data_IF_807821828436
#
_entry.id   IF_807821828436
#
_cell.length_a   1.000
_cell.length_b   1.000
_cell.length_c   1.000
_cell.angle_alpha   90.00
_cell.angle_beta   90.00
_cell.angle_gamma   90.00
#
_symmetry.space_group_name_H-M   'P 1'
#
loop_
_entity.id
_entity.type
_entity.pdbx_description
1 polymer ?
#
# COMPACT_ATOMS: atom_id res chain seq x y z
N UNK A 1 -1.33 -2.63 -18.41
CA UNK A 1 -1.60 -2.51 -17.10
C UNK A 1 -2.69 -3.32 -16.85
N UNK A 2 -2.45 -4.31 -15.52
CA UNK A 2 -3.76 -5.10 -15.24
C UNK A 2 -5.17 -4.34 -15.03
N UNK A 3 -6.37 -4.29 -15.00
CA UNK A 3 -7.38 -3.52 -14.98
C UNK A 3 -8.33 -4.30 -13.78
N UNK A 4 -9.11 -3.64 -12.84
CA UNK A 4 -9.82 -4.13 -12.43
C UNK A 4 -10.79 -3.45 -12.14
N UNK A 5 -12.70 -3.78 -12.10
CA UNK A 5 -13.37 -2.88 -12.16
C UNK A 5 -13.97 -2.87 -10.86
N UNK A 6 -14.88 -1.97 -10.09
CA UNK A 6 -15.46 -1.62 -9.35
C UNK A 6 -16.34 -3.22 -9.01
N UNK A 7 -17.02 -3.18 -7.97
CA UNK A 7 -17.71 -4.23 -7.44
C UNK A 7 -18.48 -4.11 -6.16
N UNK A 8 -20.08 -4.28 -6.74
CA UNK A 8 -21.03 -4.16 -5.71
C UNK A 8 -21.11 -5.19 -4.19
N UNK A 9 -20.96 -5.36 -2.95
CA UNK A 9 -21.56 -6.02 -2.06
C UNK A 9 -22.61 -7.02 -2.24
N UNK A 10 -23.84 -6.70 -3.45
CA UNK A 10 -25.10 -7.46 -3.76
C UNK A 10 -24.03 -8.52 -4.64
N UNK A 11 -23.44 -8.78 -5.24
CA UNK A 11 -23.10 -9.44 -6.06
C UNK A 11 -21.70 -9.85 -5.40
N UNK A 12 -20.48 -9.56 -4.53
CA UNK A 12 -19.57 -9.98 -4.01
C UNK A 12 -20.10 -11.38 -3.12
N UNK A 13 -20.99 -10.87 -2.45
CA UNK A 13 -21.66 -12.24 -1.06
C UNK A 13 -22.09 -13.50 -2.19
N UNK A 14 -21.58 -13.54 -3.74
CA UNK A 14 -21.99 -14.85 -4.34
C UNK A 14 -20.89 -14.89 -4.82
N UNK A 15 -19.62 -14.74 -4.55
CA UNK A 15 -18.42 -14.67 -5.63
C UNK A 15 -17.79 -16.04 -4.73
N UNK A 16 -17.46 -16.89 -6.21
CA UNK A 16 -16.86 -17.96 -5.55
C UNK A 16 -15.07 -17.63 -4.93
N UNK A 17 -14.56 -18.54 -4.24
CA UNK A 17 -13.01 -18.57 -3.84
C UNK A 17 -12.30 -17.57 -4.87
N UNK A 18 -12.08 -18.28 -6.10
CA UNK A 18 -11.64 -18.08 -7.14
C UNK A 18 -12.26 -16.48 -7.76
N UNK A 19 -13.23 -16.77 -7.89
CA UNK A 19 -13.92 -15.15 -8.09
C UNK A 19 -13.39 -13.83 -7.21
N UNK A 20 -13.10 -14.32 -6.09
CA UNK A 20 -12.80 -13.31 -4.93
C UNK A 20 -11.42 -12.67 -5.44
N UNK A 21 -10.20 -14.01 -5.41
CA UNK A 21 -9.42 -13.89 -6.03
C UNK A 21 -8.97 -12.80 -7.15
N UNK A 22 -9.71 -13.49 -8.71
CA UNK A 22 -9.45 -13.03 -9.53
C UNK A 22 -9.96 -11.12 -9.83
N UNK A 23 -10.62 -10.47 -8.79
CA UNK A 23 -11.67 -9.49 -8.42
C UNK A 23 -10.49 -8.19 -7.61
N UNK A 24 -9.86 -8.81 -6.57
CA UNK A 24 -9.49 -8.26 -5.94
C UNK A 24 -8.22 -8.57 -5.22
N UNK A 25 -7.86 -9.97 -5.46
CA UNK A 25 -6.27 -10.46 -4.90
C UNK A 25 -4.79 -10.09 -6.00
N UNK A 26 -4.03 -9.57 -5.96
CA UNK A 26 -3.14 -9.44 -6.95
C UNK A 26 -1.66 -9.71 -6.20
N UNK A 27 -1.63 -11.16 -7.28
CA UNK A 27 -0.39 -11.90 -6.96
C UNK A 27 0.68 -11.42 -8.01
N UNK A 28 1.82 -11.74 -7.78
CA UNK A 28 3.40 -11.83 -8.56
C UNK A 28 3.32 -10.24 -8.03
N UNK A 29 3.31 -9.63 -6.94
CA UNK A 29 3.58 -7.88 -7.32
C UNK A 29 4.99 -7.31 -7.85
N UNK A 30 5.95 -8.20 -6.81
CA UNK A 30 7.28 -7.91 -7.15
C UNK A 30 8.06 -9.26 -8.17
N UNK A 31 8.37 -8.30 -9.55
CA UNK A 31 8.56 -9.48 -10.28
C UNK A 31 9.88 -8.51 -10.96
N UNK A 32 11.18 -9.41 -10.97
CA UNK A 32 12.64 -8.87 -11.28
C UNK A 32 12.79 -8.34 -12.89
N UNK A 33 12.98 -6.87 -12.61
CA UNK A 33 13.10 -6.61 -13.81
C UNK A 33 12.00 -6.04 -14.60
N UNK A 34 10.92 -6.06 -14.09
CA UNK A 34 9.40 -5.49 -14.30
C UNK A 34 9.15 -4.04 -13.61
N UNK A 35 7.99 -3.11 -14.08
CA UNK A 35 7.63 -2.32 -13.65
C UNK A 35 5.65 -2.58 -13.59
N UNK A 36 5.43 -3.80 -12.63
CA UNK A 36 3.88 -3.83 -12.65
C UNK A 36 2.80 -3.73 -11.87
N UNK A 37 2.29 -2.78 -12.87
CA UNK A 37 0.83 -2.08 -12.36
C UNK A 37 -0.25 -2.90 -12.57
N UNK A 38 -1.47 -2.37 -11.35
CA UNK A 38 -2.72 -2.59 -11.21
C UNK A 38 -3.77 -1.45 -10.98
N UNK A 39 -4.44 -0.89 -12.30
CA UNK A 39 -5.44 -0.04 -12.49
C UNK A 39 -6.74 -0.79 -11.46
N UNK A 40 -7.16 0.28 -10.54
CA UNK A 40 -8.40 -0.40 -10.20
C UNK A 40 -9.75 0.92 -10.45
N UNK A 41 -11.07 0.64 -10.20
CA UNK A 41 -11.63 1.40 -10.65
C UNK A 41 -12.41 1.99 -9.69
N UNK A 42 -12.10 1.52 -8.55
CA UNK A 42 -12.15 1.92 -6.98
C UNK A 42 -11.44 3.24 -6.70
N UNK A 43 -11.96 4.65 -6.87
CA UNK A 43 -11.18 5.67 -6.21
C UNK A 43 -9.89 5.55 -7.99
N UNK A 44 -9.74 4.81 -8.86
CA UNK A 44 -8.79 5.36 -9.63
C UNK A 44 -7.14 4.81 -9.33
N UNK A 45 -7.39 4.40 -8.07
CA UNK A 45 -5.76 3.69 -7.46
C UNK A 45 -5.03 2.77 -8.57
N UNK A 46 -3.91 3.29 -8.71
CA UNK A 46 -3.04 2.02 -9.38
C UNK A 46 -2.46 1.78 -8.36
N UNK A 47 -2.39 0.67 -8.01
CA UNK A 47 -0.83 -0.40 -6.83
C UNK A 47 -0.40 -1.44 -7.86
N UNK A 48 1.31 -1.43 -7.62
CA UNK A 48 2.15 -2.02 -8.25
C UNK A 48 3.14 -2.36 -7.64
N UNK A 49 4.25 -2.38 -7.83
CA UNK A 49 5.58 -2.24 -7.61
C UNK A 49 6.20 -2.22 -9.47
N UNK A 50 7.91 -1.83 -8.61
CA UNK A 50 8.96 -2.03 -9.49
C UNK A 50 10.47 -2.48 -8.68
N UNK A 51 10.68 -3.36 -9.45
CA UNK A 51 11.84 -4.48 -8.70
C UNK A 51 13.07 -4.45 -10.21
N UNK A 52 13.56 -3.28 -9.82
CA UNK A 52 15.06 -3.47 -10.78
C UNK A 52 15.62 -4.38 -10.16
N UNK A 53 16.61 -5.44 -11.12
CA UNK A 53 17.71 -6.28 -10.99
C UNK A 53 19.08 -6.41 -11.48
N UNK A 54 18.92 -6.61 -12.81
CA UNK A 54 19.50 -6.50 -13.90
C UNK A 54 19.72 -5.08 -14.93
N UNK A 55 18.58 -4.30 -14.47
CA UNK A 55 18.69 -3.27 -15.46
C UNK A 55 18.06 -1.89 -14.93
N UNK A 56 17.79 -0.77 -15.29
CA UNK A 56 16.67 -0.17 -14.72
C UNK A 56 15.92 0.43 -15.22
N UNK A 57 14.56 0.58 -14.37
CA UNK A 57 13.28 0.45 -14.92
C UNK A 57 12.59 2.12 -15.01
N UNK A 58 12.67 2.24 -15.76
CA UNK A 58 11.70 3.46 -16.56
C UNK A 58 10.25 3.63 -16.10
N UNK A 59 9.29 4.49 -15.52
CA UNK A 59 7.83 4.68 -15.40
C UNK A 59 7.58 5.55 -16.99
N UNK A 60 6.74 4.32 -16.88
CA UNK A 60 5.89 5.45 -18.51
C UNK A 60 4.31 5.05 -18.25
N UNK A 61 3.80 6.07 -19.37
CA UNK A 61 2.26 6.10 -19.03
C UNK A 61 2.27 4.88 -19.92
N UNK A 62 1.21 3.98 -19.20
CA UNK A 62 0.18 3.03 -19.79
C UNK A 62 -0.94 3.94 -20.78
N UNK A 63 -1.22 3.42 -21.76
CA UNK A 63 -2.33 3.71 -22.54
C UNK A 63 -3.76 3.96 -21.73
N UNK A 64 -3.95 3.46 -20.60
CA UNK A 64 -5.06 2.98 -20.18
C UNK A 64 -5.36 5.26 -19.26
N UNK A 65 -4.30 5.38 -18.81
CA UNK A 65 -4.29 6.64 -18.47
C UNK A 65 -3.88 7.93 -19.49
N UNK A 66 -4.60 7.57 -20.41
CA UNK A 66 -4.35 9.12 -21.69
C UNK A 66 -4.15 10.40 -21.51
N UNK A 67 -2.82 9.99 -21.06
CA UNK A 67 -1.41 10.95 -20.49
C UNK A 67 -0.02 11.21 -21.25
N UNK A 68 0.03 11.79 -21.30
CA UNK A 68 1.77 11.88 -22.35
C UNK A 68 3.28 11.24 -21.09
N UNK A 69 2.63 11.63 -20.04
CA UNK A 69 3.99 10.84 -18.61
C UNK A 69 3.10 10.07 -17.35
N UNK A 70 3.04 9.67 -16.69
CA UNK A 70 2.41 8.63 -15.67
C UNK A 70 2.38 9.75 -14.46
N UNK A 71 2.54 10.75 -13.91
CA UNK A 71 2.45 11.87 -12.71
C UNK A 71 1.75 13.01 -13.28
N UNK A 72 1.57 12.87 -14.99
CA UNK A 72 0.49 14.14 -15.59
C UNK A 72 -0.09 14.76 -14.63
N UNK A 73 -1.33 14.00 -14.29
CA UNK A 73 -2.29 14.37 -12.97
C UNK A 73 -2.51 13.29 -12.34
N UNK A 74 -1.44 12.76 -11.67
CA UNK A 74 -1.26 11.72 -10.23
C UNK A 74 -0.11 11.98 -9.39
N UNK A 75 -0.42 11.78 -8.16
CA UNK A 75 0.33 11.93 -7.24
C UNK A 75 0.77 9.88 -6.80
N UNK A 76 2.17 9.52 -6.03
CA UNK A 76 2.77 8.84 -5.93
C UNK A 76 3.34 8.72 -4.81
N UNK A 77 3.49 7.42 -3.76
CA UNK A 77 3.59 7.09 -2.79
C UNK A 77 4.53 5.55 -3.25
N UNK A 78 5.62 5.66 -2.61
CA UNK A 78 6.75 4.45 -2.78
C UNK A 78 6.99 4.12 -1.19
N UNK A 79 6.97 2.79 -0.96
CA UNK A 79 8.05 2.53 -0.07
C UNK A 79 8.88 1.15 -0.44
N UNK A 80 9.64 1.22 -0.31
CA UNK A 80 10.89 -0.05 -0.32
C UNK A 80 10.84 -1.07 0.76
N UNK A 81 10.54 -2.48 -0.01
CA UNK A 81 10.63 -3.55 1.24
C UNK A 81 12.08 -4.24 0.88
N UNK A 82 12.64 -3.89 0.01
CA UNK A 82 13.78 -4.90 -0.45
C UNK A 82 15.13 -4.61 0.17
N UNK A 83 16.28 -4.55 -0.71
CA UNK A 83 17.42 -3.95 -0.50
C UNK A 83 17.43 -2.48 -0.90
N UNK A 84 18.93 -1.64 -0.52
CA UNK A 84 18.69 -0.15 -1.05
C UNK A 84 18.54 0.00 -2.12
N UNK A 85 18.21 1.45 -3.01
CA UNK A 85 17.81 1.60 -4.06
C UNK A 85 17.98 2.83 -4.62
N UNK A 86 17.84 3.16 -5.56
CA UNK A 86 17.61 4.94 -6.22
C UNK A 86 16.56 4.81 -7.12
N UNK A 87 15.56 6.30 -6.68
CA UNK A 87 14.47 6.69 -7.78
C UNK A 87 15.33 7.83 -8.39
N UNK A 88 15.11 7.92 -9.50
CA UNK A 88 15.56 9.10 -10.09
C UNK A 88 14.67 9.72 -10.70
N UNK A 89 14.55 11.33 -10.80
CA UNK A 89 12.93 11.84 -10.84
C UNK A 89 13.61 13.49 -11.27
N UNK A 90 13.49 13.48 -12.43
CA UNK A 90 13.68 14.61 -13.61
C UNK A 90 15.35 15.07 -13.44
N UNK A 91 16.26 13.75 -13.19
CA UNK A 91 17.22 14.17 -12.92
C UNK A 91 18.13 14.35 -11.72
N UNK A 92 17.24 14.43 -10.74
CA UNK A 92 17.52 14.68 -9.21
C UNK A 92 17.08 12.97 -8.69
N UNK A 93 18.42 12.32 -8.41
CA UNK A 93 18.62 10.58 -7.73
C UNK A 93 18.41 10.51 -5.86
N UNK A 94 17.31 10.47 -5.27
CA UNK A 94 17.24 9.55 -4.31
C UNK A 94 17.81 8.54 -3.97
N UNK A 95 18.41 8.26 -3.27
CA UNK A 95 18.63 6.86 -2.57
C UNK A 95 17.62 6.87 -1.58
N UNK A 96 17.03 5.10 -1.86
CA UNK A 96 15.67 5.26 -0.69
C UNK A 96 16.32 3.64 0.13
N UNK A 97 16.57 3.81 1.29
CA UNK A 97 17.38 2.53 2.06
C UNK A 97 15.63 1.10 2.09
N UNK A 98 16.18 0.43 2.81
CA UNK A 98 15.03 -0.61 2.85
C UNK A 98 14.33 -0.08 4.13
N UNK A 99 12.76 -0.21 3.49
CA UNK A 99 11.57 0.85 4.70
C UNK A 99 11.70 1.74 4.65
N UNK A 100 12.28 2.68 3.97
CA UNK A 100 12.13 4.29 3.68
C UNK A 100 11.15 4.12 2.29
N UNK A 101 10.74 5.44 2.42
CA UNK A 101 9.52 5.42 1.45
C UNK A 101 9.31 6.90 1.01
N UNK A 102 8.96 7.55 -0.19
CA UNK A 102 8.97 8.45 -0.86
C UNK A 102 7.37 8.96 -1.36
N UNK A 103 7.40 9.97 -1.50
CA UNK A 103 6.29 10.52 -2.15
C UNK A 103 6.41 11.49 -2.87
N UNK A 104 5.68 11.53 -4.32
CA UNK A 104 6.09 11.92 -5.41
C UNK A 104 5.06 12.71 -6.41
N UNK A 105 4.74 14.33 -5.83
CA UNK A 105 3.75 15.02 -6.57
C UNK A 105 3.43 15.23 -7.93
N UNK A 106 2.06 15.91 -8.02
CA UNK A 106 1.96 15.43 -9.69
C UNK A 106 3.10 16.29 -10.25
N UNK A 107 3.05 16.12 -11.90
CA UNK A 107 3.94 16.63 -13.01
C UNK A 107 5.22 16.31 -13.17
N UNK A 108 5.76 15.26 -12.35
CA UNK A 108 7.02 14.70 -12.33
C UNK A 108 7.06 13.95 -13.80
N UNK A 109 7.82 14.16 -14.86
CA UNK A 109 7.63 13.49 -16.09
C UNK A 109 8.81 12.42 -15.37
N UNK A 110 9.99 12.11 -15.67
CA UNK A 110 11.09 10.99 -15.77
C UNK A 110 11.51 10.44 -15.03
N UNK A 111 10.56 9.51 -14.69
CA UNK A 111 10.99 8.39 -13.16
C UNK A 111 11.55 7.29 -13.24
N UNK A 112 12.94 6.80 -12.66
CA UNK A 112 13.60 6.04 -12.97
C UNK A 112 13.91 5.07 -11.77
N UNK A 113 13.56 3.86 -11.90
CA UNK A 113 14.09 3.08 -10.68
C UNK A 113 15.38 2.28 -10.62
N UNK A 114 16.05 1.81 -9.38
CA UNK A 114 17.48 0.92 -9.89
C UNK A 114 17.85 0.46 -8.53
N UNK A 115 18.14 -0.88 -8.44
CA UNK A 115 18.84 -1.64 -7.38
C UNK A 115 20.81 -0.90 -7.06
N UNK A 116 20.81 -1.13 -5.96
CA UNK A 116 22.41 -0.41 -5.52
C UNK A 116 22.83 -1.96 -5.61
N UNK A 117 22.64 -2.91 -5.19
CA UNK A 117 22.98 -4.66 -5.61
C UNK A 117 22.03 -5.67 -6.29
N UNK A 118 22.42 -6.09 -7.14
CA UNK A 118 21.24 -7.33 -7.69
C UNK A 118 21.02 -8.71 -7.20
N UNK A 119 22.10 -8.30 -6.06
CA UNK A 119 21.77 -9.78 -4.91
C UNK A 119 20.87 -9.49 -4.27
N UNK A 120 20.47 -8.31 -3.44
CA UNK A 120 19.50 -8.00 -2.44
C UNK A 120 18.85 -6.74 -3.52
N UNK A 121 18.28 -6.81 -4.35
CA UNK A 121 17.06 -5.79 -5.11
C UNK A 121 16.12 -5.03 -4.30
N UNK A 122 16.04 -3.97 -4.49
CA UNK A 122 15.17 -2.97 -3.78
C UNK A 122 14.11 -3.48 -4.39
N UNK A 123 12.48 -3.60 -3.67
CA UNK A 123 11.06 -3.66 -4.15
C UNK A 123 10.80 -2.87 -3.70
N UNK A 124 10.47 -1.87 -4.77
CA UNK A 124 9.43 -0.27 -4.58
C UNK A 124 8.11 -0.78 -4.60
N UNK A 125 7.47 -0.41 -3.30
CA UNK A 125 5.48 -1.15 -3.21
C UNK A 125 5.37 0.33 -3.95
N UNK A 126 4.40 0.75 -4.59
CA UNK A 126 3.85 2.00 -5.55
C UNK A 126 2.62 1.81 -5.07
N UNK A 127 1.86 3.11 -4.46
CA UNK A 127 0.69 3.27 -4.89
C UNK A 127 0.11 5.01 -5.32
N UNK A 128 -0.15 4.91 -6.19
CA UNK A 128 -0.93 6.43 -7.30
C UNK A 128 -2.36 6.55 -7.45
N UNK A 129 -2.47 7.84 -6.92
CA UNK A 129 -3.73 8.53 -7.12
C UNK A 129 -3.97 9.69 -8.08
N UNK A 130 -5.01 9.49 -8.23
CA UNK A 130 -5.41 11.36 -9.24
C UNK A 130 -5.05 12.21 -8.08
N UNK A 131 -4.50 13.33 -8.97
CA UNK A 131 -3.95 14.92 -8.31
C UNK A 131 -4.63 15.29 -8.94
N UNK A 132 -4.58 16.46 -7.96
CA UNK A 132 -5.10 18.09 -8.74
C UNK A 132 -4.14 19.01 -8.36
N UNK A 133 -3.40 19.18 -7.20
CA UNK A 133 -2.98 20.17 -7.23
C UNK A 133 -1.00 19.23 -6.88
N UNK A 134 -0.37 19.90 -6.83
CA UNK A 134 1.32 19.46 -6.91
C UNK A 134 1.69 19.78 -5.30
N UNK A 135 2.26 18.74 -4.97
CA UNK A 135 2.77 19.16 -3.43
C UNK A 135 4.12 18.69 -3.34
N UNK A 136 5.32 19.36 -2.57
CA UNK A 136 6.51 18.72 -2.63
C UNK A 136 7.08 17.20 -2.93
N UNK A 137 8.12 16.67 -3.99
CA UNK A 137 9.18 15.26 -3.58
C UNK A 137 9.43 15.21 -2.45
N UNK A 138 9.55 14.27 -1.51
CA UNK A 138 10.17 14.33 -0.56
C UNK A 138 10.46 12.74 -0.35
N UNK A 139 11.52 12.57 -0.13
CA UNK A 139 12.27 10.93 1.14
C UNK A 139 11.89 11.40 2.48
N UNK A 140 11.00 10.00 2.70
CA UNK A 140 10.09 9.49 4.09
C UNK A 140 11.61 8.57 4.56
N UNK A 141 11.74 8.72 5.80
CA UNK A 141 12.71 7.75 6.84
C UNK A 141 11.70 7.92 7.83
N UNK A 142 11.90 6.31 8.51
CA UNK A 142 11.37 6.55 9.75
C UNK A 142 12.57 6.74 10.81
N UNK A 143 14.09 7.59 10.56
CA UNK A 143 14.60 7.87 11.59
C UNK A 143 16.06 8.71 10.82
N UNK A 144 16.26 9.39 11.62
CA UNK A 144 17.78 10.34 11.08
C UNK A 144 16.77 12.02 11.47
N UNK A 145 17.93 12.87 10.58
CA UNK A 145 17.59 14.66 11.04
C UNK A 145 16.84 14.43 9.54
N UNK A 146 15.86 15.87 9.72
CA UNK A 146 15.17 15.76 8.93
C UNK A 146 16.48 17.02 7.80
N UNK A 147 16.01 17.27 6.73
CA UNK A 147 16.75 18.15 5.86
C UNK A 147 15.85 18.47 4.69
N UNK A 148 16.68 19.04 3.67
CA UNK A 148 15.67 19.10 2.33
C UNK A 148 15.40 18.24 1.50
N UNK A 149 13.94 18.10 1.54
CA UNK A 149 13.48 17.17 0.42
C UNK A 149 13.17 15.31 1.69
N UNK A 150 13.51 15.62 2.66
CA UNK A 150 13.57 14.41 3.52
C UNK A 150 12.94 14.88 4.84
N UNK A 151 11.93 14.03 4.85
CA UNK A 151 11.13 13.78 5.77
C UNK A 151 11.01 12.98 7.12
N UNK A 152 11.47 12.79 8.31
CA UNK A 152 11.60 11.66 9.10
C UNK A 152 10.48 11.52 9.67
N UNK A 153 9.44 10.32 9.87
CA UNK A 153 8.56 10.09 10.63
C UNK A 153 7.78 10.69 11.82
N UNK A 154 7.20 11.72 12.18
CA UNK A 154 7.51 11.98 13.39
C UNK A 154 6.90 10.82 14.86
N UNK A 155 7.12 11.07 15.67
CA UNK A 155 6.90 10.42 16.93
C UNK A 155 5.59 9.81 17.01
N UNK A 156 4.33 11.15 17.18
CA UNK A 156 2.63 11.15 17.26
C UNK A 156 2.55 9.90 16.22
N UNK A 157 3.42 9.67 14.82
CA UNK A 157 3.01 9.19 13.76
C UNK A 157 3.61 7.71 13.94
N UNK A 158 4.33 7.29 15.26
CA UNK A 158 4.75 5.44 14.99
C UNK A 158 4.08 5.29 16.45
N UNK A 159 2.93 4.58 16.32
CA UNK A 159 2.05 3.78 16.92
C UNK A 159 2.24 2.41 17.34
N UNK A 160 2.41 2.08 18.31
CA UNK A 160 2.52 0.85 19.03
C UNK A 160 1.06 0.45 20.00
N UNK A 161 0.40 -0.56 19.10
CA UNK A 161 -0.51 -1.07 20.00
C UNK A 161 -0.62 -2.22 20.22
N UNK A 162 -1.72 -2.37 20.60
CA UNK A 162 -2.28 -3.87 20.99
C UNK A 162 -1.84 -4.75 22.22
N UNK A 163 -2.14 -5.87 22.15
CA UNK A 163 -1.01 -6.75 23.20
C UNK A 163 -1.17 -8.19 22.57
N UNK A 164 0.08 -9.34 23.12
CA UNK A 164 0.23 -10.56 22.79
C UNK A 164 -1.53 -11.29 23.22
N UNK A 165 -1.65 -11.03 24.25
CA UNK A 165 -3.36 -11.39 24.89
C UNK A 165 -3.69 -11.41 23.86
N UNK A 166 -3.97 -10.16 22.88
CA UNK A 166 -5.18 -10.04 22.39
C UNK A 166 -4.82 -10.76 20.88
N UNK A 167 -3.47 -11.15 20.82
CA UNK A 167 -2.97 -11.38 19.48
C UNK A 167 -2.65 -10.69 18.15
N UNK A 168 -2.58 -9.41 18.37
CA UNK A 168 -2.66 -8.16 17.67
C UNK A 168 -1.40 -6.96 18.35
N UNK A 169 -0.74 -7.47 18.93
CA UNK A 169 0.59 -5.86 19.30
C UNK A 169 1.01 -5.76 18.13
N UNK A 170 1.56 -4.41 17.56
CA UNK A 170 1.85 -4.40 16.42
C UNK A 170 2.36 -3.04 16.94
N UNK A 171 3.43 -2.73 15.69
CA UNK A 171 4.12 -1.17 15.73
C UNK A 171 3.54 -0.75 13.92
N UNK A 172 2.56 0.87 14.32
CA UNK A 172 2.22 1.37 12.91
C UNK A 172 3.31 2.45 12.81
N UNK A 173 4.08 2.79 11.31
CA UNK A 173 4.59 3.78 10.79
C UNK A 173 3.82 4.23 10.15
N UNK A 174 3.29 5.54 10.46
CA UNK A 174 2.59 6.33 8.87
C UNK A 174 3.60 7.53 8.14
N UNK A 175 3.80 7.02 7.05
CA UNK A 175 4.22 7.92 6.01
C UNK A 175 3.62 8.64 5.36
N UNK A 176 2.40 8.84 5.09
CA UNK A 176 2.00 9.71 3.99
C UNK A 176 1.15 9.74 4.85
N UNK A 177 0.97 11.19 5.34
CA UNK A 177 -0.64 11.54 6.52
C UNK A 177 -0.55 12.80 6.62
N UNK A 178 -1.44 13.41 6.59
CA UNK A 178 -1.82 15.15 6.76
C UNK A 178 -0.79 15.48 7.53
N UNK A 179 -0.28 16.75 7.88
CA UNK A 179 0.41 17.69 8.74
C UNK A 179 2.32 17.07 9.18
N UNK A 180 1.96 15.70 8.43
CA UNK A 180 3.46 14.83 7.95
C UNK A 180 4.21 15.46 6.37
N UNK A 181 3.73 14.90 5.64
CA UNK A 181 3.28 15.06 4.70
C UNK A 181 2.07 15.34 3.84
N UNK A 182 2.18 16.58 2.81
CA UNK A 182 0.73 16.78 2.25
C UNK A 182 0.87 15.91 0.69
N UNK A 183 -0.29 15.08 0.59
CA UNK A 183 -0.53 14.93 -0.44
C UNK A 183 -1.91 15.71 -0.83
N UNK A 184 -2.87 14.96 -1.97
CA UNK A 184 -4.29 15.54 -2.21
C UNK A 184 -5.38 14.30 -2.00
N UNK A 185 -5.20 13.35 -1.49
CA UNK A 185 -5.60 12.01 -1.38
C UNK A 185 -5.04 11.00 -0.69
N UNK A 186 -3.71 10.51 -1.36
CA UNK A 186 -2.99 9.34 -0.82
C UNK A 186 -2.66 9.72 0.24
N UNK A 187 -2.94 8.47 1.34
CA UNK A 187 -1.69 8.16 2.59
C UNK A 187 -1.82 6.76 2.67
N UNK A 188 -0.43 6.55 3.21
CA UNK A 188 -0.17 5.39 3.28
C UNK A 188 1.31 4.67 4.96
N UNK A 189 1.25 3.67 4.93
CA UNK A 189 1.54 3.38 6.23
C UNK A 189 1.99 2.10 6.19
N UNK A 190 2.72 1.67 7.17
CA UNK A 190 3.65 0.45 7.42
C UNK A 190 3.36 -0.12 8.98
N UNK A 191 2.33 -1.28 9.12
CA UNK A 191 2.19 -2.01 10.12
C UNK A 191 2.93 -3.51 10.53
N UNK A 192 3.80 -3.36 11.23
CA UNK A 192 4.70 -4.79 11.64
C UNK A 192 4.13 -5.33 12.96
N UNK A 193 3.80 -6.51 13.21
CA UNK A 193 3.10 -7.43 13.92
C UNK A 193 4.07 -8.01 14.85
N UNK A 194 4.09 -7.68 16.21
CA UNK A 194 5.12 -8.65 17.25
C UNK A 194 5.52 -10.00 16.78
N UNK A 195 6.50 -10.50 17.49
CA UNK A 195 6.17 -12.28 17.31
C UNK A 195 4.81 -12.62 18.57
N UNK A 196 4.08 -13.73 17.92
CA UNK A 196 3.07 -13.91 18.49
C UNK A 196 1.78 -13.34 18.57
N UNK A 197 1.85 -12.03 17.46
CA UNK A 197 0.73 -11.86 16.98
C UNK A 197 -0.01 -11.94 15.96
N UNK A 198 -1.02 -12.27 15.39
CA UNK A 198 -0.87 -12.71 14.16
C UNK A 198 -2.72 -11.74 13.62
N UNK A 199 -3.12 -10.76 14.54
CA UNK A 199 -4.01 -9.92 13.88
C UNK A 199 -3.79 -8.11 13.36
N UNK A 200 -4.30 -7.80 12.46
CA UNK A 200 -3.94 -6.59 11.75
C UNK A 200 -5.92 -6.35 11.97
N UNK A 201 -6.05 -4.90 11.98
CA UNK A 201 -7.32 -4.18 11.93
C UNK A 201 -8.51 -5.04 13.18
N UNK A 202 -7.99 -5.05 14.02
CA UNK A 202 -9.14 -6.09 14.93
C UNK A 202 -9.15 -5.24 16.22
N UNK A 203 -10.46 -4.57 16.29
CA UNK A 203 -11.72 -4.30 15.95
C UNK A 203 -12.00 -3.85 14.60
N UNK A 204 -12.77 -4.31 13.47
CA UNK A 204 -12.13 -3.38 12.35
C UNK A 204 -13.52 -2.73 11.92
N UNK A 205 -13.19 -1.71 10.95
CA UNK A 205 -13.98 -0.89 10.33
C UNK A 205 -14.82 -0.65 9.12
N UNK A 206 -15.46 -0.19 8.52
CA UNK A 206 -15.56 0.31 7.24
C UNK A 206 -15.38 1.95 7.40
N UNK A 207 -15.08 2.66 6.27
CA UNK A 207 -15.29 3.95 5.45
C UNK A 207 -15.69 4.22 4.41
N UNK A 208 -17.19 4.65 3.89
CA UNK A 208 -17.60 4.61 3.07
C UNK A 208 -16.88 6.05 1.86
N UNK A 209 -16.17 6.56 2.48
CA UNK A 209 -15.21 7.42 1.47
C UNK A 209 -14.26 7.63 1.14
N UNK A 210 -13.74 6.55 1.53
CA UNK A 210 -12.47 5.97 1.13
C UNK A 210 -11.89 4.59 1.01
N UNK A 211 -10.99 4.08 0.30
CA UNK A 211 -10.81 2.90 -0.10
C UNK A 211 -9.34 2.85 0.36
N UNK A 212 -8.92 1.13 0.66
CA UNK A 212 -7.40 0.72 1.20
C UNK A 212 -7.21 -0.17 0.17
N UNK A 213 -5.96 -0.34 -0.07
CA UNK A 213 -4.99 -1.58 -0.35
C UNK A 213 -3.71 -1.82 0.45
N UNK A 214 -3.79 -3.32 0.59
CA UNK A 214 -2.73 -3.68 1.80
C UNK A 214 -2.06 -4.43 0.76
N UNK A 215 -0.67 -4.13 1.35
CA UNK A 215 0.34 -5.41 0.76
C UNK A 215 0.87 -6.32 1.98
N UNK A 216 0.31 -7.67 2.20
CA UNK A 216 1.28 -8.11 3.05
C UNK A 216 2.96 -9.09 2.79
N UNK A 217 3.93 -8.85 3.26
CA UNK A 217 5.03 -9.45 3.56
C UNK A 217 5.91 -9.28 4.58
N UNK A 218 7.51 -9.80 4.63
CA UNK A 218 7.74 -10.71 5.51
C UNK A 218 7.20 -12.10 6.53
N UNK A 219 6.78 -12.47 5.51
CA UNK A 219 6.28 -13.90 6.01
C UNK A 219 7.19 -15.22 5.32
N UNK A 220 7.68 -15.86 6.21
CA UNK A 220 8.07 -17.39 5.58
C UNK A 220 6.95 -18.05 4.34
N UNK A 221 7.63 -18.70 3.66
CA UNK A 221 7.26 -19.35 2.54
C UNK A 221 5.75 -20.28 3.07
N UNK A 222 5.96 -20.95 4.08
CA UNK A 222 4.88 -21.67 4.45
C UNK A 222 3.74 -21.26 4.95
N UNK A 223 4.06 -19.69 5.25
CA UNK A 223 2.97 -18.79 6.16
C UNK A 223 1.95 -18.54 5.29
N UNK A 224 0.90 -18.29 5.55
CA UNK A 224 -0.24 -17.36 4.96
C UNK A 224 -1.07 -16.23 5.76
N UNK A 225 -1.57 -15.31 5.17
CA UNK A 225 -2.89 -14.44 5.99
C UNK A 225 -3.93 -14.58 5.42
N UNK A 226 -5.08 -14.73 6.63
CA UNK A 226 -6.65 -15.09 5.96
C UNK A 226 -6.74 -13.39 5.79
N UNK A 227 -7.03 -12.78 4.81
CA UNK A 227 -7.31 -11.44 4.72
C UNK A 227 -9.05 -11.56 4.76
N UNK A 228 -9.60 -10.74 6.12
CA UNK A 228 -10.96 -10.96 5.87
C UNK A 228 -11.38 -9.34 5.28
N UNK A 229 -12.09 -9.54 4.05
CA UNK A 229 -13.15 -8.64 3.44
C UNK A 229 -14.43 -8.78 3.63
N UNK A 230 -15.11 -8.22 2.60
CA UNK A 230 -16.90 -7.67 2.95
C UNK A 230 -17.56 -7.00 3.48
N UNK A 231 -19.10 -7.27 3.18
CA UNK A 231 -20.01 -6.18 4.04
C UNK A 231 -19.77 -6.75 5.61
N UNK A 232 -19.90 -6.22 7.07
CA UNK A 232 -19.54 -6.33 8.42
C UNK A 232 -20.60 -8.13 8.47
N UNK A 233 -22.03 -7.90 7.86
CA UNK A 233 -22.58 -9.41 8.16
C UNK A 233 -22.61 -10.20 7.25
N UNK A 234 -21.91 -10.13 5.96
CA UNK A 234 -21.18 -11.25 5.03
C UNK A 234 -19.93 -10.94 4.63
N UNK A 235 -18.93 -11.58 5.89
CA UNK A 235 -17.54 -11.55 5.60
C UNK A 235 -17.36 -12.62 4.55
N UNK A 236 -16.22 -12.13 3.64
CA UNK A 236 -15.54 -13.68 2.74
C UNK A 236 -13.85 -13.63 3.32
N UNK A 237 -13.40 -13.99 2.50
CA UNK A 237 -11.63 -14.10 3.06
C UNK A 237 -11.14 -14.67 1.65
N UNK A 238 -9.62 -13.99 1.53
CA UNK A 238 -8.84 -14.39 0.42
C UNK A 238 -7.61 -14.92 1.30
N UNK A 239 -6.89 -16.47 1.02
CA UNK A 239 -5.78 -16.34 1.73
C UNK A 239 -4.54 -16.03 0.65
N UNK A 240 -4.01 -15.07 1.48
CA UNK A 240 -2.70 -14.08 0.88
C UNK A 240 -1.42 -14.67 1.35
N UNK A 241 -0.56 -14.90 0.25
CA UNK A 241 0.90 -15.27 0.21
C UNK A 241 1.90 -13.97 0.68
N UNK A 242 3.45 -14.58 0.78
CA UNK A 242 4.11 -13.26 0.99
C UNK A 242 4.24 -12.45 -0.36
N UNK A 243 4.44 -11.36 -0.38
CA UNK A 243 4.27 -10.20 -1.53
C UNK A 243 3.30 -10.48 -2.36
N UNK A 244 2.13 -10.69 -2.10
CA UNK A 244 0.71 -10.46 -2.38
C UNK A 244 -0.12 -8.85 -1.64
N UNK A 245 -0.78 -8.20 -2.48
CA UNK A 245 -1.82 -7.25 -2.63
C UNK A 245 -2.93 -7.79 -2.44
N UNK A 246 -4.25 -6.59 -1.90
CA UNK A 246 -5.85 -6.78 -1.79
C UNK A 246 -6.03 -5.36 -1.57
N UNK A 247 -6.97 -5.57 -2.70
CA UNK A 247 -8.10 -4.10 -2.73
C UNK A 247 -9.09 -4.54 -1.97
N UNK A 248 -9.68 -3.59 -1.14
CA UNK A 248 -10.49 -3.47 -0.68
C UNK A 248 -11.11 -2.34 -0.44
N UNK A 249 -12.68 -2.07 -1.04
CA UNK A 249 -13.84 -1.28 -1.69
C UNK A 249 -14.08 -0.89 -0.33
N UNK A 250 -14.99 0.22 -0.64
CA UNK A 250 -15.13 1.26 0.63
C UNK A 250 -16.08 0.74 1.49
N UNK A 251 -17.04 -0.29 0.99
CA UNK A 251 -18.13 -0.53 1.84
C UNK A 251 -17.66 -2.20 2.48
N UNK A 252 -16.77 -2.62 1.96
CA UNK A 252 -15.77 -4.12 2.70
C UNK A 252 -15.35 -3.60 4.12
N UNK A 253 -14.83 -4.61 5.30
CA UNK A 253 -13.64 -4.19 6.33
C UNK A 253 -12.65 -4.51 5.22
N UNK A 254 -11.16 -4.71 6.29
CA UNK A 254 -9.95 -5.07 6.11
C UNK A 254 -9.44 -5.27 7.45
N UNK A 255 -9.60 -6.82 7.24
CA UNK A 255 -9.08 -7.13 9.22
C UNK A 255 -8.43 -8.32 7.65
N UNK A 256 -7.14 -9.14 9.11
CA UNK A 256 -6.71 -10.07 8.13
C UNK A 256 -5.94 -10.97 9.77
N UNK A 257 -5.57 -12.18 9.64
CA UNK A 257 -4.99 -12.76 10.78
C UNK A 257 -4.12 -13.78 9.90
N UNK A 258 -3.08 -13.91 10.49
CA UNK A 258 -1.37 -14.80 9.69
C UNK A 258 -1.96 -15.81 10.62
N UNK A 259 -1.32 -16.89 9.68
CA UNK A 259 -0.63 -18.07 10.49
C UNK A 259 1.00 -18.13 10.98
N UNK A 260 1.36 -16.57 10.95
CA UNK A 260 2.36 -16.10 11.47
C UNK A 260 2.41 -14.94 11.95
N UNK A 261 3.51 -13.99 12.66
CA UNK A 261 3.38 -12.73 12.76
C UNK A 261 3.89 -11.85 10.88
N UNK A 262 3.48 -11.28 10.88
CA UNK A 262 4.10 -10.27 9.23
C UNK A 262 4.12 -9.01 9.40
N UNK A 263 4.41 -8.27 8.21
CA UNK A 263 4.82 -6.89 7.91
C UNK A 263 3.51 -6.86 7.22
N UNK A 264 2.83 -5.75 7.32
CA UNK A 264 1.68 -5.14 5.79
C UNK A 264 2.13 -3.57 5.51
N UNK A 265 1.60 -3.00 4.30
CA UNK A 265 1.67 -1.33 3.94
C UNK A 265 0.32 -1.70 3.79
N UNK A 266 -0.42 -0.47 4.27
CA UNK A 266 -1.79 0.00 4.01
C UNK A 266 -1.37 1.29 2.86
N UNK A 267 -2.49 1.35 1.40
CA UNK A 267 -2.43 3.12 1.15
C UNK A 267 -4.20 2.72 1.13
N UNK A 268 -4.27 4.66 1.22
CA UNK A 268 -5.88 4.48 1.10
C UNK A 268 -6.08 5.87 0.40
N UNK A 269 -6.83 6.06 0.01
CA UNK A 269 -7.69 7.16 -0.72
C UNK A 269 -8.96 6.99 -0.82
N UNK A 270 -9.09 8.42 -1.15
CA UNK A 270 -10.83 8.94 -1.45
C UNK A 270 -10.72 10.25 -1.40
N UNK A 271 -12.39 10.70 -0.96
CA UNK A 271 -12.83 12.00 -0.25
C UNK A 271 -11.87 12.95 0.44
N UNK A 272 -11.67 12.35 1.52
CA UNK A 272 -10.75 13.03 2.40
C UNK A 272 -10.02 12.34 3.07
N UNK A 273 -9.05 12.92 3.89
CA UNK A 273 -8.14 12.23 5.02
C UNK A 273 -8.09 12.61 6.32
N UNK A 274 -9.51 12.23 6.53
CA UNK A 274 -9.76 12.36 8.05
C UNK A 274 -9.64 10.85 8.52
N UNK A 275 -8.56 10.28 8.95
CA UNK A 275 -8.32 9.25 9.26
C UNK A 275 -9.49 8.76 10.61
N UNK A 276 -9.36 8.86 11.20
CA UNK A 276 -10.71 9.12 12.12
C UNK A 276 -12.16 8.66 11.63
N UNK A 277 -12.78 9.48 10.59
CA UNK A 277 -13.69 9.65 10.10
C UNK A 277 -13.81 7.89 9.17
N UNK A 278 -14.21 6.96 10.23
CA UNK A 278 -14.47 5.32 10.68
C UNK A 278 -15.66 4.80 10.61
N UNK A 279 -16.41 3.74 10.09
CA UNK A 279 -17.66 2.93 11.11
C UNK A 279 -17.03 2.09 11.44
N UNK A 280 -16.50 2.15 13.09
CA UNK A 280 -16.53 0.90 13.73
C UNK A 280 -17.11 -0.01 13.93
N UNK A 281 -16.94 -1.37 13.73
CA UNK A 281 -17.26 -2.80 14.18
C UNK A 281 -17.04 -2.89 15.33
N UNK A 282 -18.19 -3.48 16.31
CA UNK A 282 -17.74 -3.97 17.10
C UNK A 282 -17.58 -5.45 17.08
N UNK A 283 -16.96 -6.36 17.50
CA UNK A 283 -16.59 -7.85 17.25
C UNK A 283 -17.53 -8.44 17.31
N UNK A 284 -18.91 -8.48 17.80
CA UNK A 284 -19.91 -9.08 18.51
C UNK A 284 -21.30 -8.70 17.38
N UNK A 285 -21.01 -8.18 16.27
CA UNK A 285 -21.73 -7.56 15.19
C UNK A 285 -21.08 -8.17 14.39
N UNK A 286 -20.27 -8.72 14.08
CA UNK A 286 -19.55 -9.47 13.07
C UNK A 286 -20.02 -10.86 12.72
N UNK A 287 -20.32 -11.27 11.45
CA UNK A 287 -20.88 -12.51 10.67
C UNK A 287 -20.01 -13.26 9.91
#
# INVERSE_FOLDING_TARGET
>A
MELRTAASPRDVKHYTTQRLREEFLIQKVFVPDEIKLVYSHIDRIITGSATPVEKDLKLVAGDELRAEYFLQRREMGIINIGGPGCVCIDGRTYRVASREGMYIGMGKKDITFSSEDKEDPAKFYINSAPAHTSYPTVLIRREGTPEEGVVIIKEENKVELGSLEQSNHRTICKYILPGQVESCQLEMGMTSLEPGSVWNTMPCHTHDRRMEVYLYFDMPEDAFVTHYMGEPQETRHIVMRNEEAVISPSWSIHAGSGSRNYTFIWGMVGENQDFDDMDNIRNQDIL
#
